data_IF_640647487510
#
_entry.id   IF_640647487510
#
_cell.length_a   1.000
_cell.length_b   1.000
_cell.length_c   1.000
_cell.angle_alpha   90.00
_cell.angle_beta   90.00
_cell.angle_gamma   90.00
#
_symmetry.space_group_name_H-M   'P 1'
#
loop_
_entity.id
_entity.type
_entity.pdbx_description
1 polymer ?
#
# COMPACT_ATOMS: atom_id res chain seq x y z
N UNK A 1 0.33 16.88 16.03
CA UNK A 1 0.61 15.48 15.52
C UNK A 1 -0.30 14.23 16.81
N UNK A 2 -0.86 13.29 16.28
CA UNK A 2 -1.23 12.46 17.27
C UNK A 2 0.02 11.18 17.46
N UNK A 3 0.61 11.89 18.55
CA UNK A 3 1.60 10.77 18.68
C UNK A 3 1.34 9.09 18.89
N UNK A 4 1.18 8.49 17.83
CA UNK A 4 0.54 7.68 18.35
C UNK A 4 2.01 6.07 19.41
N UNK A 5 1.86 5.93 20.43
CA UNK A 5 2.71 5.07 20.49
C UNK A 5 2.49 3.13 19.38
N UNK A 6 3.25 3.69 18.74
CA UNK A 6 3.43 2.63 17.57
C UNK A 6 3.72 1.32 17.92
N UNK A 7 4.63 1.12 18.95
CA UNK A 7 4.72 -0.29 19.76
C UNK A 7 3.39 -0.69 20.13
N UNK A 8 2.51 -0.06 20.96
CA UNK A 8 1.72 -0.67 21.62
C UNK A 8 0.56 -0.66 20.83
N UNK A 9 0.02 0.22 19.78
CA UNK A 9 -0.16 -0.05 18.76
C UNK A 9 -0.06 -1.57 18.09
N UNK A 10 1.07 -1.97 17.60
CA UNK A 10 1.37 -2.94 16.96
C UNK A 10 1.98 -3.75 17.52
N UNK A 11 1.62 -3.96 19.07
CA UNK A 11 1.78 -5.30 19.86
C UNK A 11 -0.23 -5.75 19.89
N UNK A 12 -0.63 -4.44 20.85
CA UNK A 12 -2.56 -4.80 19.91
C UNK A 12 -2.52 -5.38 19.00
N UNK A 13 -2.21 -5.26 17.46
CA UNK A 13 -2.96 -5.92 16.54
C UNK A 13 -2.44 -7.31 16.49
N UNK A 14 -0.83 -7.67 16.84
CA UNK A 14 -0.61 -8.77 17.06
C UNK A 14 -0.86 -9.82 18.15
N UNK A 15 -1.78 -9.26 18.54
CA UNK A 15 -2.48 -10.29 19.87
C UNK A 15 -3.48 -10.96 19.27
N UNK A 16 -3.94 -10.30 18.36
CA UNK A 16 -4.83 -11.59 17.22
C UNK A 16 -4.18 -12.33 16.19
N UNK A 17 -4.57 -13.11 16.65
CA UNK A 17 -4.08 -14.82 15.59
C UNK A 17 -4.36 -14.29 14.24
N UNK A 18 -5.50 -13.91 13.75
CA UNK A 18 -5.67 -13.84 12.24
C UNK A 18 -4.56 -12.32 11.83
N UNK A 19 -4.48 -11.71 12.17
CA UNK A 19 -3.27 -10.64 12.10
C UNK A 19 -1.68 -11.29 12.10
N UNK A 20 -1.43 -11.93 13.16
CA UNK A 20 0.01 -12.79 13.12
C UNK A 20 -0.11 -13.62 12.15
N UNK A 21 -0.60 -14.34 11.55
CA UNK A 21 -0.82 -15.11 10.54
C UNK A 21 -0.99 -14.31 9.11
N UNK A 22 -1.74 -13.11 8.70
CA UNK A 22 -1.20 -12.21 7.97
C UNK A 22 -0.11 -11.68 7.73
N UNK A 23 0.95 -11.21 8.99
CA UNK A 23 1.75 -10.50 9.07
C UNK A 23 2.82 -11.38 8.81
N UNK A 24 3.06 -12.30 8.79
CA UNK A 24 4.47 -13.79 9.00
C UNK A 24 4.47 -13.88 7.16
N UNK A 25 4.16 -13.58 6.06
CA UNK A 25 4.56 -13.19 4.99
C UNK A 25 5.52 -11.76 4.80
N UNK A 26 5.19 -10.76 5.49
CA UNK A 26 5.76 -9.70 5.36
C UNK A 26 7.12 -9.85 6.26
N UNK A 27 6.89 -10.56 7.53
CA UNK A 27 8.45 -10.83 8.24
C UNK A 27 8.90 -11.72 7.37
N UNK A 28 8.62 -12.52 6.98
CA UNK A 28 9.56 -13.84 6.19
C UNK A 28 10.19 -12.66 5.13
N UNK A 29 9.79 -12.03 4.68
CA UNK A 29 10.24 -10.98 3.44
C UNK A 29 11.07 -10.35 3.97
N UNK A 30 11.00 -9.35 4.92
CA UNK A 30 11.84 -8.62 6.21
C UNK A 30 13.32 -9.55 6.32
N UNK A 31 13.12 -10.16 6.60
CA UNK A 31 14.26 -11.31 7.86
C UNK A 31 14.76 -12.21 6.38
N UNK A 32 14.46 -12.47 5.02
CA UNK A 32 15.09 -12.86 3.97
C UNK A 32 16.78 -13.04 4.46
N UNK A 33 17.22 -11.95 4.75
CA UNK A 33 18.76 -11.50 4.80
C UNK A 33 19.34 -12.42 5.88
N UNK A 34 18.39 -12.69 6.80
CA UNK A 34 18.71 -13.12 7.85
C UNK A 34 18.36 -14.52 8.27
N UNK A 35 18.04 -15.74 7.16
CA UNK A 35 18.26 -16.73 7.54
C UNK A 35 18.73 -17.25 7.11
N UNK A 36 19.44 -18.73 8.17
CA UNK A 36 20.59 -19.26 8.66
C UNK A 36 20.20 -20.80 8.79
N UNK A 37 20.75 -21.69 8.13
CA UNK A 37 20.63 -23.34 8.32
C UNK A 37 18.88 -23.71 9.33
N UNK A 38 18.03 -22.83 8.39
CA UNK A 38 16.77 -23.37 8.97
C UNK A 38 16.07 -22.15 10.27
N UNK A 39 16.49 -21.32 10.32
CA UNK A 39 16.29 -20.08 11.45
C UNK A 39 16.71 -19.21 10.89
N UNK A 40 15.62 -17.96 11.63
CA UNK A 40 16.30 -16.68 11.11
C UNK A 40 17.33 -15.80 12.44
N UNK A 41 17.98 -15.65 12.21
CA UNK A 41 19.20 -15.36 13.42
C UNK A 41 19.12 -13.73 13.40
N UNK A 42 18.78 -12.95 14.53
CA UNK A 42 18.76 -11.59 14.73
C UNK A 42 19.73 -11.02 15.74
N UNK A 43 21.21 -10.36 15.25
CA UNK A 43 22.22 -10.47 16.38
C UNK A 43 23.33 -11.00 15.64
N UNK A 44 24.58 -10.96 16.40
CA UNK A 44 25.51 -11.71 16.46
C UNK A 44 26.15 -12.66 17.82
N UNK A 45 26.60 -13.54 17.45
CA UNK A 45 27.81 -14.46 18.94
C UNK A 45 26.41 -14.89 19.59
N UNK A 46 27.06 -15.02 21.03
CA UNK A 46 26.12 -15.34 22.18
C UNK A 46 24.90 -14.69 22.74
N UNK A 47 24.89 -13.52 21.92
CA UNK A 47 23.55 -12.52 22.03
C UNK A 47 22.54 -12.10 20.78
N UNK A 48 22.70 -13.63 19.70
CA UNK A 48 21.87 -13.62 18.59
C UNK A 48 20.33 -14.58 19.18
N UNK A 49 19.62 -13.74 18.85
CA UNK A 49 18.09 -14.24 18.67
C UNK A 49 18.13 -14.73 17.65
N UNK A 50 17.31 -16.34 17.91
CA UNK A 50 17.05 -17.08 16.76
C UNK A 50 15.55 -17.41 17.17
N UNK A 51 14.95 -17.53 15.87
CA UNK A 51 13.34 -17.60 15.76
C UNK A 51 12.93 -18.84 14.46
N UNK A 52 12.60 -20.19 14.62
CA UNK A 52 12.17 -20.66 13.42
C UNK A 52 10.99 -20.06 12.62
N UNK A 53 10.68 -20.79 11.89
CA UNK A 53 9.59 -20.39 10.90
C UNK A 53 8.30 -20.51 11.16
N UNK A 54 7.39 -21.35 12.25
CA UNK A 54 6.66 -21.06 13.06
C UNK A 54 6.87 -19.83 13.76
N UNK A 55 7.89 -19.76 14.74
CA UNK A 55 8.09 -18.26 15.19
C UNK A 55 7.36 -16.85 14.64
N UNK A 56 7.39 -16.76 13.09
CA UNK A 56 7.25 -15.85 12.82
C UNK A 56 5.53 -15.59 12.59
N UNK A 57 4.80 -16.84 13.34
CA UNK A 57 3.33 -16.72 13.19
C UNK A 57 3.18 -16.70 15.11
N UNK A 58 3.84 -17.48 15.42
CA UNK A 58 3.63 -17.64 17.56
C UNK A 58 3.80 -16.24 17.82
N UNK A 59 5.29 -15.75 17.34
CA UNK A 59 6.17 -14.80 17.96
C UNK A 59 6.37 -13.62 17.60
N UNK A 60 5.34 -13.33 16.26
CA UNK A 60 5.80 -11.74 15.83
C UNK A 60 6.30 -10.49 16.29
N UNK A 61 5.96 -10.37 17.45
CA UNK A 61 5.97 -9.45 18.70
C UNK A 61 7.35 -9.39 19.40
N UNK A 62 7.57 -10.45 19.26
CA UNK A 62 9.37 -10.91 19.93
C UNK A 62 10.06 -10.64 19.09
N UNK A 63 10.05 -11.23 17.57
CA UNK A 63 11.27 -10.96 16.53
C UNK A 63 10.95 -9.45 16.24
N UNK A 64 10.04 -8.42 16.50
CA UNK A 64 10.14 -6.70 16.23
C UNK A 64 10.91 -6.57 17.26
N UNK A 65 10.44 -6.43 18.48
CA UNK A 65 11.63 -6.07 19.58
C UNK A 65 12.87 -6.51 19.56
N UNK A 66 13.47 -7.93 19.31
CA UNK A 66 14.68 -8.44 18.89
C UNK A 66 15.76 -7.44 17.25
N UNK A 67 14.49 -6.96 16.84
CA UNK A 67 14.23 -5.76 15.61
C UNK A 67 15.67 -4.81 15.74
N UNK A 68 14.97 -4.31 16.92
CA UNK A 68 14.45 -2.61 17.60
C UNK A 68 16.12 -2.78 18.36
N UNK A 69 16.08 -3.97 19.18
CA UNK A 69 16.96 -4.09 20.06
C UNK A 69 18.37 -4.33 19.34
N UNK A 70 18.41 -4.77 18.19
CA UNK A 70 19.88 -5.16 17.94
C UNK A 70 20.39 -4.04 16.98
N UNK A 71 18.97 -2.65 16.02
CA UNK A 71 19.54 -2.17 15.60
C UNK A 71 20.18 -0.66 16.74
N UNK A 72 19.27 -0.41 17.90
CA UNK A 72 19.91 0.31 18.35
C UNK A 72 21.17 -0.10 19.16
N UNK A 73 21.45 -1.14 19.35
CA UNK A 73 22.99 -1.45 20.19
C UNK A 73 23.51 -1.32 19.09
N UNK A 74 23.72 -1.47 17.75
CA UNK A 74 24.23 -1.23 16.28
C UNK A 74 24.87 0.13 16.71
N UNK A 75 23.90 1.30 16.68
CA UNK A 75 23.39 2.33 16.80
C UNK A 75 23.98 2.27 15.00
N UNK A 76 22.41 1.22 14.54
CA UNK A 76 22.94 1.49 12.47
C UNK A 76 21.18 1.34 12.54
N UNK A 77 20.54 1.56 11.02
CA UNK A 77 19.73 1.44 10.54
C UNK A 77 19.88 0.40 9.42
N UNK A 78 18.97 -0.57 9.03
CA UNK A 78 19.51 -1.61 8.07
C UNK A 78 17.39 -1.88 7.12
N UNK A 79 18.12 -2.59 6.52
CA UNK A 79 16.62 -3.00 5.12
C UNK A 79 15.62 -3.84 5.98
N UNK A 80 15.83 -4.55 7.11
CA UNK A 80 14.93 -5.28 7.95
C UNK A 80 14.04 -4.73 8.09
N UNK A 81 14.05 -3.39 8.75
CA UNK A 81 13.30 -2.46 9.38
C UNK A 81 12.81 -1.02 8.22
N UNK A 82 13.81 -0.66 7.75
CA UNK A 82 13.77 0.31 6.95
C UNK A 82 14.33 0.16 5.12
N UNK A 83 13.56 -0.24 4.65
CA UNK A 83 13.99 -1.32 3.35
C UNK A 83 14.76 -0.23 2.50
N UNK A 84 14.75 1.00 2.69
CA UNK A 84 15.58 2.08 1.68
C UNK A 84 17.50 1.98 1.91
N UNK A 85 17.57 2.08 3.54
CA UNK A 85 18.97 1.89 3.58
C UNK A 85 19.69 0.56 3.65
N UNK A 86 20.81 0.71 2.54
CA UNK A 86 21.75 -0.26 2.89
C UNK A 86 22.37 0.06 4.23
N UNK A 87 22.62 -1.19 4.57
CA UNK A 87 23.41 -1.40 6.03
C UNK A 87 24.94 -1.51 5.95
N UNK A 88 25.37 -1.15 7.23
CA UNK A 88 26.84 -0.87 6.73
C UNK A 88 27.75 -2.30 6.44
N UNK A 89 26.66 -3.52 6.75
CA UNK A 89 27.79 -4.58 6.31
C UNK A 89 27.16 -5.15 5.03
N UNK A 90 26.06 -4.20 4.28
CA UNK A 90 25.81 -4.74 3.17
C UNK A 90 26.57 -3.58 2.01
N UNK A 91 27.30 -2.24 2.51
CA UNK A 91 27.58 -1.48 1.52
C UNK A 91 28.48 -0.47 2.69
N UNK A 92 30.06 -1.29 3.19
CA UNK A 92 30.87 -0.15 4.41
C UNK A 92 31.29 1.03 3.72
N UNK A 93 30.88 1.68 2.81
CA UNK A 93 31.30 2.87 1.92
C UNK A 93 30.16 3.78 2.02
N UNK A 94 28.70 2.95 2.31
CA UNK A 94 27.38 3.61 1.88
C UNK A 94 26.94 4.46 3.43
N UNK A 95 27.96 4.48 4.07
CA UNK A 95 27.13 4.38 5.48
C UNK A 95 26.75 6.21 5.61
N UNK A 96 25.55 6.07 6.11
CA UNK A 96 25.10 7.54 6.47
C UNK A 96 25.52 7.33 8.13
N UNK A 97 26.59 8.38 7.71
CA UNK A 97 27.42 8.95 9.04
C UNK A 97 26.90 8.89 10.78
N UNK A 98 25.79 9.95 10.17
CA UNK A 98 25.08 10.54 11.02
C UNK A 98 23.76 10.83 11.55
N UNK A 99 23.12 9.53 11.74
CA UNK A 99 21.15 9.09 12.84
C UNK A 99 21.37 7.78 13.24
N UNK A 100 21.86 7.81 14.36
CA UNK A 100 21.45 7.02 15.59
C UNK A 100 19.95 6.34 15.24
N UNK A 101 19.41 5.23 14.96
CA UNK A 101 18.31 4.83 15.31
C UNK A 101 17.47 5.24 16.92
N UNK A 102 16.38 6.41 15.86
CA UNK A 102 15.13 6.71 16.64
C UNK A 102 14.60 5.41 16.89
N UNK A 103 13.88 4.87 18.28
CA UNK A 103 13.11 4.38 18.67
C UNK A 103 12.06 4.15 17.76
N UNK A 104 11.03 5.27 18.46
CA UNK A 104 9.67 5.86 17.71
C UNK A 104 9.40 5.33 15.86
N UNK A 105 10.97 5.75 15.35
CA UNK A 105 10.89 5.57 13.63
C UNK A 105 11.08 3.88 13.77
N UNK A 106 11.80 3.37 14.27
CA UNK A 106 11.67 1.37 14.08
C UNK A 106 10.64 1.20 14.19
N UNK A 107 10.04 1.67 15.20
CA UNK A 107 8.67 0.97 15.63
C UNK A 107 7.41 1.67 14.64
N UNK A 108 7.63 3.10 14.02
CA UNK A 108 6.95 3.34 12.98
C UNK A 108 6.82 2.27 11.96
N UNK A 109 7.83 2.45 10.92
CA UNK A 109 8.61 1.45 10.35
C UNK A 109 7.93 -0.21 10.60
N UNK A 110 8.37 -0.49 11.46
CA UNK A 110 7.60 -1.58 11.76
C UNK A 110 6.39 -2.29 11.64
N UNK A 111 5.84 -0.83 12.10
CA UNK A 111 4.43 -1.23 12.25
C UNK A 111 3.53 -0.52 10.55
N UNK A 112 4.28 0.03 10.48
CA UNK A 112 3.61 0.19 8.29
C UNK A 112 3.79 -1.00 7.82
N UNK A 113 4.93 -1.53 7.62
CA UNK A 113 5.08 -3.06 7.03
C UNK A 113 4.24 -3.77 7.40
N UNK A 114 4.01 -4.08 8.49
CA UNK A 114 3.80 -5.68 9.37
C UNK A 114 2.13 -5.22 9.49
N UNK A 115 1.42 -4.18 9.92
CA UNK A 115 0.02 -3.42 9.09
C UNK A 115 -0.28 -3.58 8.21
N UNK A 116 0.38 -3.38 6.83
CA UNK A 116 0.01 -2.83 5.39
C UNK A 116 -0.64 -4.07 4.71
N UNK A 117 -1.33 -3.50 3.78
CA UNK A 117 -2.18 -4.25 3.21
C UNK A 117 -0.91 -4.62 1.92
N UNK A 118 -0.84 -6.16 1.74
CA UNK A 118 0.01 -6.15 1.10
C UNK A 118 -0.29 -7.51 -0.08
N UNK A 119 0.29 -7.06 -1.32
CA UNK A 119 0.50 -8.13 -2.55
C UNK A 119 1.81 -8.96 -2.73
N UNK A 120 2.17 -10.01 -2.26
CA UNK A 120 3.05 -10.60 -3.25
C UNK A 120 4.37 -9.69 -2.32
N UNK A 121 5.01 -8.90 -2.64
CA UNK A 121 6.25 -8.12 -2.46
C UNK A 121 5.85 -6.70 -2.63
N UNK A 122 5.00 -6.33 -2.54
CA UNK A 122 4.21 -4.72 -2.27
C UNK A 122 3.73 -4.83 -0.83
N UNK A 123 3.73 -3.82 -0.37
CA UNK A 123 3.00 -3.59 0.92
C UNK A 123 2.50 -2.44 0.74
N UNK A 124 1.43 -1.61 0.89
CA UNK A 124 1.06 -0.36 1.00
C UNK A 124 0.39 0.21 2.47
N UNK A 125 0.53 0.91 3.04
CA UNK A 125 -0.16 1.30 4.13
C UNK A 125 -0.29 2.95 4.01
N UNK A 126 -1.46 3.15 4.75
CA UNK A 126 -1.94 4.86 5.10
C UNK A 126 -1.75 5.27 6.27
N UNK A 127 -0.47 5.82 6.25
CA UNK A 127 0.02 6.61 7.49
C UNK A 127 -0.25 8.16 7.67
N UNK A 128 -0.78 8.45 9.26
CA UNK A 128 -1.59 9.92 10.00
C UNK A 128 -2.54 9.54 9.54
N UNK A 129 -3.62 8.25 9.07
CA UNK A 129 -4.69 8.36 9.25
C UNK A 129 -5.17 7.77 10.68
N UNK A 130 -6.52 8.11 11.37
CA UNK A 130 -7.18 7.95 12.53
C UNK A 130 -7.06 6.35 12.73
N UNK A 131 -6.72 5.70 13.47
CA UNK A 131 -6.08 4.26 14.06
C UNK A 131 -8.01 3.47 13.67
N UNK A 132 -8.96 4.56 14.56
CA UNK A 132 -9.97 3.13 14.50
C UNK A 132 -10.86 3.33 13.25
N UNK A 133 -10.65 4.68 11.99
CA UNK A 133 -10.41 4.63 11.32
C UNK A 133 -10.23 3.31 9.95
N UNK A 134 -8.66 3.60 9.97
CA UNK A 134 -8.07 2.40 9.91
C UNK A 134 -8.41 1.02 9.67
N UNK A 135 -8.25 0.81 11.07
CA UNK A 135 -9.27 -0.49 11.46
C UNK A 135 -10.55 -1.22 11.10
N UNK A 136 -11.68 0.03 10.74
CA UNK A 136 -13.09 -0.44 10.42
C UNK A 136 -12.53 -0.52 8.76
N UNK A 137 -11.90 0.32 8.15
CA UNK A 137 -11.61 0.06 7.36
C UNK A 137 -10.88 -1.54 6.67
N UNK A 138 -9.79 -1.70 7.10
CA UNK A 138 -9.30 -3.31 7.19
C UNK A 138 -10.39 -4.13 7.88
N UNK A 139 -11.52 -4.49 8.29
CA UNK A 139 -12.23 -4.97 9.05
C UNK A 139 -13.52 -5.03 7.97
N UNK A 140 -13.45 -4.30 7.15
CA UNK A 140 -14.38 -4.12 5.67
C UNK A 140 -13.92 -5.06 4.42
N UNK A 141 -12.82 -5.20 4.81
CA UNK A 141 -11.66 -5.50 3.56
C UNK A 141 -12.18 -7.36 3.90
N UNK A 142 -11.68 -7.45 5.36
CA UNK A 142 -11.83 -8.40 5.44
C UNK A 142 -12.79 -9.44 5.67
N UNK A 143 -14.21 -8.67 5.66
CA UNK A 143 -15.98 -9.38 6.10
C UNK A 143 -16.07 -9.58 4.88
N UNK A 144 -15.61 -8.66 3.71
CA UNK A 144 -15.63 -8.49 1.98
C UNK A 144 -15.18 -8.94 1.15
N UNK A 145 -13.88 -10.16 2.05
CA UNK A 145 -13.04 -11.18 1.68
C UNK A 145 -12.25 -10.46 0.39
N UNK A 146 -11.92 -9.04 0.47
CA UNK A 146 -10.91 -8.37 -0.19
C UNK A 146 -9.30 -8.38 0.78
N UNK A 147 -9.68 -9.23 1.78
CA UNK A 147 -8.33 -9.63 2.24
C UNK A 147 -8.24 -11.44 2.57
N UNK A 148 -7.70 -11.90 2.53
CA UNK A 148 -7.38 -13.50 2.48
C UNK A 148 -6.38 -13.55 3.39
N UNK A 149 -6.65 -14.85 4.41
CA UNK A 149 -5.93 -15.46 5.42
C UNK A 149 -5.74 -17.40 5.11
N UNK A 150 -5.05 -17.43 4.10
CA UNK A 150 -4.63 -18.97 4.13
C UNK A 150 -3.35 -19.48 3.71
N UNK A 151 -3.27 -20.41 3.78
CA UNK A 151 -1.69 -20.91 3.92
C UNK A 151 -1.42 -20.56 2.78
N UNK A 152 -1.87 -21.19 1.27
CA UNK A 152 -1.07 -20.53 0.02
C UNK A 152 -1.08 -19.26 -0.75
N UNK A 153 -2.12 -18.54 -0.23
CA UNK A 153 -2.47 -17.31 -0.29
C UNK A 153 -2.81 -16.35 0.75
N UNK A 154 -1.86 -15.40 0.99
CA UNK A 154 -2.27 -14.26 2.02
C UNK A 154 -2.36 -13.05 1.74
N UNK A 155 -2.94 -12.07 1.83
CA UNK A 155 -2.79 -10.57 1.35
C UNK A 155 -3.70 -10.21 0.67
N UNK A 156 -3.90 -9.27 -0.54
CA UNK A 156 -5.09 -8.96 -0.90
C UNK A 156 -5.38 -9.68 -2.15
N UNK A 157 -7.17 -10.02 -2.32
CA UNK A 157 -7.87 -10.26 -3.23
C UNK A 157 -7.50 -9.52 -4.38
N UNK A 158 -7.00 -9.42 -5.31
CA UNK A 158 -6.43 -8.64 -6.41
C UNK A 158 -7.85 -8.92 -7.29
N UNK A 159 -7.89 -9.86 -7.75
CA UNK A 159 -9.05 -10.22 -8.74
C UNK A 159 -10.45 -9.96 -8.63
N UNK A 160 -11.41 -9.84 -6.88
CA UNK A 160 -12.11 -9.61 -6.51
C UNK A 160 -11.93 -8.13 -6.63
N UNK A 161 -11.03 -7.65 -6.00
CA UNK A 161 -11.01 -5.88 -6.34
C UNK A 161 -11.09 -5.73 -7.86
N UNK A 162 -10.29 -6.20 -8.46
CA UNK A 162 -10.27 -5.46 -10.11
C UNK A 162 -11.56 -5.44 -10.31
N UNK A 163 -12.38 -6.96 -9.95
CA UNK A 163 -13.82 -7.27 -10.43
C UNK A 163 -15.14 -6.42 -9.80
N UNK A 164 -14.60 -5.89 -8.72
CA UNK A 164 -15.44 -4.74 -8.22
C UNK A 164 -15.57 -3.63 -8.43
N UNK A 165 -14.38 -3.00 -8.85
CA UNK A 165 -14.55 -1.72 -9.92
C UNK A 165 -14.36 -2.04 -11.72
N UNK A 166 -15.19 -3.47 -11.40
CA UNK A 166 -15.64 -3.98 -13.42
C UNK A 166 -14.08 -2.79 -14.28
N UNK A 167 -12.95 -3.45 -13.24
CA UNK A 167 -11.79 -3.10 -13.95
C UNK A 167 -11.10 -4.29 -14.67
N UNK A 168 -10.87 -4.18 -15.91
CA UNK A 168 -9.57 -5.68 -16.26
C UNK A 168 -8.87 -6.16 -16.01
N UNK A 169 -9.05 -7.29 -15.80
CA UNK A 169 -7.64 -8.55 -14.86
C UNK A 169 -6.25 -7.51 -15.65
N UNK A 170 -5.14 -7.44 -14.72
CA UNK A 170 -4.19 -7.18 -14.40
C UNK A 170 -3.58 -7.51 -13.28
N UNK A 171 -1.99 -7.59 -13.94
CA UNK A 171 -0.45 -7.80 -13.00
C UNK A 171 -0.92 -6.52 -12.23
N UNK A 172 -0.71 -6.64 -10.72
CA UNK A 172 -0.59 -5.72 -9.97
C UNK A 172 0.82 -5.43 -9.79
N UNK A 173 1.40 -3.99 -9.94
CA UNK A 173 2.61 -3.41 -9.76
C UNK A 173 2.27 -2.02 -8.64
N UNK A 174 3.25 -1.69 -8.41
CA UNK A 174 3.37 -0.87 -6.99
C UNK A 174 2.39 -0.12 -7.17
N UNK A 175 2.51 0.86 -7.84
CA UNK A 175 1.25 2.20 -7.83
C UNK A 175 -0.06 1.34 -8.51
N UNK A 176 0.16 0.66 -9.03
CA UNK A 176 -1.42 -0.10 -9.43
C UNK A 176 -2.15 -0.35 -8.06
N UNK A 177 -1.48 -1.06 -7.61
CA UNK A 177 -1.61 -1.26 -6.38
C UNK A 177 -2.33 -0.43 -5.19
N UNK A 178 -1.34 0.56 -4.81
CA UNK A 178 -1.62 1.85 -4.03
C UNK A 178 -3.14 2.80 -4.79
N UNK A 179 -3.13 2.52 -6.46
CA UNK A 179 -3.92 3.18 -6.37
C UNK A 179 -5.27 2.66 -6.06
N UNK A 180 -5.28 1.22 -6.74
CA UNK A 180 -6.05 -0.30 -6.39
C UNK A 180 -6.89 0.17 -4.63
N UNK A 181 -5.55 0.54 -3.79
CA UNK A 181 -5.93 0.20 -1.95
C UNK A 181 -6.76 1.52 -1.82
N UNK A 182 -6.31 2.71 -2.73
CA UNK A 182 -6.56 4.27 -2.08
C UNK A 182 -8.50 4.46 -2.64
N UNK A 183 -8.48 3.49 -3.81
CA UNK A 183 -9.73 3.62 -4.56
C UNK A 183 -10.82 3.14 -3.42
N UNK A 184 -10.43 2.18 -3.27
CA UNK A 184 -11.14 1.10 -2.12
C UNK A 184 -11.25 1.72 -1.37
N UNK A 185 -10.53 2.39 0.22
CA UNK A 185 -10.04 3.29 0.41
C UNK A 185 -11.39 4.58 0.78
N UNK A 186 -11.76 5.34 -0.38
CA UNK A 186 -12.20 6.18 -0.35
C UNK A 186 -13.78 5.62 -1.29
N UNK A 187 -14.04 4.17 -1.32
CA UNK A 187 -14.88 3.68 -1.68
C UNK A 187 -15.83 2.71 -0.41
N UNK A 188 -15.07 2.72 0.40
CA UNK A 188 -15.43 2.30 1.91
C UNK A 188 -16.15 3.36 2.56
N UNK A 189 -15.57 4.72 2.88
CA UNK A 189 -15.92 5.71 3.00
C UNK A 189 -17.35 6.21 2.82
N UNK A 190 -17.31 6.35 1.07
CA UNK A 190 -18.87 6.35 0.65
C UNK A 190 -19.90 5.51 0.93
N UNK A 191 -19.52 3.96 1.53
CA UNK A 191 -20.64 3.38 1.46
C UNK A 191 -20.76 3.02 3.00
N UNK A 192 -19.91 3.39 3.71
CA UNK A 192 -20.53 3.55 5.27
C UNK A 192 -21.09 5.31 5.33
N UNK A 193 -21.37 5.93 4.81
CA UNK A 193 -22.01 7.16 4.87
C UNK A 193 -23.28 6.67 4.15
N UNK A 194 -23.58 5.93 3.17
CA UNK A 194 -25.15 5.69 2.98
C UNK A 194 -25.44 4.48 3.31
N UNK A 195 -24.84 3.69 4.00
CA UNK A 195 -25.72 2.39 5.31
C UNK A 195 -25.76 2.70 6.10
N UNK A 196 -25.34 4.24 7.11
CA UNK A 196 -25.81 5.01 8.04
C UNK A 196 -25.02 4.46 9.40
N UNK A 197 -25.74 2.60 9.58
CA UNK A 197 -25.36 1.99 10.67
C UNK A 197 -23.98 1.60 11.26
N UNK A 198 -22.81 1.98 10.43
CA UNK A 198 -21.33 1.94 10.60
C UNK A 198 -21.11 3.36 11.14
N UNK A 199 -21.99 4.05 10.77
CA UNK A 199 -21.68 5.79 11.20
C UNK A 199 -21.44 5.98 12.20
N UNK A 200 -22.59 5.35 13.21
CA UNK A 200 -22.54 4.99 14.44
C UNK A 200 -20.91 5.01 15.40
N UNK A 201 -21.03 4.17 15.32
CA UNK A 201 -19.31 3.65 15.74
C UNK A 201 -18.05 4.48 15.14
N UNK A 202 -18.26 5.38 14.70
CA UNK A 202 -17.16 6.59 14.31
C UNK A 202 -17.53 8.00 15.17
N UNK A 203 -16.60 8.68 16.04
CA UNK A 203 -16.61 9.75 16.60
C UNK A 203 -17.74 10.82 16.10
N UNK A 204 -18.40 11.58 16.16
CA UNK A 204 -19.32 12.61 15.94
C UNK A 204 -18.66 13.57 15.09
N UNK A 205 -17.84 13.74 15.04
CA UNK A 205 -17.14 15.12 14.31
C UNK A 205 -16.80 14.42 13.02
N UNK A 206 -16.28 13.18 13.01
CA UNK A 206 -15.98 12.36 11.65
C UNK A 206 -17.50 12.36 10.48
N UNK A 207 -18.26 11.92 11.19
CA UNK A 207 -19.68 11.66 10.73
C UNK A 207 -20.14 12.97 9.77
N UNK A 208 -20.18 14.39 9.79
CA UNK A 208 -20.15 15.30 9.06
C UNK A 208 -19.29 15.94 7.66
N UNK A 209 -18.42 14.67 7.73
CA UNK A 209 -17.21 15.42 6.48
C UNK A 209 -17.44 14.59 5.34
N UNK A 210 -17.54 15.29 3.92
CA UNK A 210 -18.24 14.60 2.49
C UNK A 210 -17.16 13.83 2.20
N UNK A 211 -15.80 13.69 2.35
CA UNK A 211 -14.45 12.76 2.05
C UNK A 211 -13.69 12.25 3.58
N UNK A 212 -13.30 11.12 3.18
CA UNK A 212 -12.82 10.34 4.79
C UNK A 212 -12.03 11.48 5.55
N UNK A 213 -12.18 11.59 6.80
CA UNK A 213 -11.66 12.31 7.80
C UNK A 213 -10.50 12.28 8.20
N UNK A 214 -9.81 12.57 7.19
CA UNK A 214 -8.16 12.36 6.92
C UNK A 214 -7.58 14.03 7.02
N UNK A 215 -6.38 14.34 7.24
CA UNK A 215 -5.93 15.67 7.05
C UNK A 215 -5.21 15.75 5.74
N UNK A 216 -4.42 16.48 5.49
CA UNK A 216 -3.09 16.53 4.02
C UNK A 216 -1.59 15.93 4.83
N UNK A 217 -1.60 16.15 5.91
CA UNK A 217 -0.86 15.14 7.01
C UNK A 217 -1.01 13.49 6.58
N UNK A 218 -2.18 13.13 6.10
CA UNK A 218 -2.19 11.87 5.53
C UNK A 218 -1.26 11.58 4.56
N UNK A 219 -0.45 10.30 4.81
CA UNK A 219 0.11 9.75 3.81
C UNK A 219 -0.04 8.38 3.10
N UNK A 220 0.26 8.19 1.76
CA UNK A 220 -0.06 6.91 1.50
C UNK A 220 1.29 6.65 1.21
N UNK A 221 1.68 5.37 1.88
CA UNK A 221 3.22 4.90 2.00
C UNK A 221 3.44 3.76 1.05
N UNK A 222 4.12 3.35 0.27
CA UNK A 222 4.48 2.02 -0.60
C UNK A 222 5.77 1.78 -0.52
N UNK A 223 5.60 0.26 0.07
CA UNK A 223 6.88 -0.60 -0.26
C UNK A 223 7.04 -1.62 -1.27
N UNK A 224 8.27 -1.50 -1.82
CA UNK A 224 8.20 -2.97 -2.94
C UNK A 224 9.73 -3.85 -2.00
N UNK A 225 9.69 -5.06 -1.81
CA UNK A 225 10.53 -5.80 -1.11
C UNK A 225 10.86 -6.81 -1.90
N UNK A 226 11.09 -6.80 -2.67
CA UNK A 226 11.79 -8.51 -3.61
C UNK A 226 12.75 -8.52 -2.85
N UNK A 227 13.32 -9.57 -3.58
CA UNK A 227 14.81 -10.01 -2.85
C UNK A 227 16.07 -9.17 -3.42
N UNK A 228 15.60 -8.28 -4.50
CA UNK A 228 16.86 -7.41 -4.73
C UNK A 228 16.85 -5.92 -4.00
N UNK A 229 16.80 -5.15 -4.92
CA UNK A 229 16.70 -3.67 -4.43
C UNK A 229 15.04 -3.25 -4.06
N UNK A 230 15.34 -3.00 -2.55
CA UNK A 230 14.06 -2.43 -1.81
C UNK A 230 13.79 -1.08 -1.94
N UNK A 231 12.55 -0.29 -2.50
CA UNK A 231 12.34 0.87 -2.36
C UNK A 231 10.78 1.42 -1.64
N UNK A 232 10.89 2.24 -1.54
CA UNK A 232 9.91 2.68 -0.81
C UNK A 232 9.55 4.85 -1.40
N UNK A 233 8.17 4.23 -1.84
CA UNK A 233 7.56 5.71 -2.52
C UNK A 233 6.36 5.79 -1.33
N UNK A 234 6.43 7.59 -1.19
CA UNK A 234 5.93 8.34 -0.09
C UNK A 234 4.62 9.29 -0.68
N UNK A 235 3.89 9.34 -0.47
CA UNK A 235 2.78 9.75 -1.39
C UNK A 235 1.65 10.78 -0.36
N UNK A 236 2.19 12.36 -0.06
CA UNK A 236 1.69 13.30 0.94
C UNK A 236 0.38 14.10 0.31
N UNK A 237 -0.16 14.44 1.33
CA UNK A 237 -1.71 15.60 0.97
C UNK A 237 -2.81 14.47 0.65
N UNK A 238 -2.64 13.55 1.39
CA UNK A 238 -3.85 12.37 1.02
C UNK A 238 -5.06 13.03 0.82
N UNK A 239 -5.44 14.43 1.86
CA UNK A 239 -6.79 14.94 1.70
C UNK A 239 -7.07 15.31 -0.01
N UNK A 240 -6.25 16.20 0.21
CA UNK A 240 -6.17 16.96 -1.16
C UNK A 240 -6.03 16.09 -2.51
N UNK A 241 -5.35 14.55 -2.53
CA UNK A 241 -5.33 13.88 -4.09
C UNK A 241 -7.45 13.47 -4.11
N UNK A 242 -7.41 13.25 -2.96
CA UNK A 242 -8.66 12.15 -2.67
C UNK A 242 -9.81 13.54 -3.09
N UNK A 243 -9.75 14.80 -2.36
CA UNK A 243 -10.57 15.61 -2.57
C UNK A 243 -10.52 16.47 -4.31
N UNK A 244 -9.88 16.29 -4.97
CA UNK A 244 -9.21 16.61 -6.77
C UNK A 244 -9.80 15.55 -7.27
N UNK A 245 -9.49 14.08 -7.12
CA UNK A 245 -9.66 12.85 -8.06
C UNK A 245 -11.00 12.46 -7.92
N UNK A 246 -11.45 12.19 -6.77
CA UNK A 246 -12.57 11.71 -6.73
C UNK A 246 -13.68 12.33 -5.96
N UNK A 247 -13.56 13.83 -5.73
CA UNK A 247 -14.67 15.01 -6.24
C UNK A 247 -16.13 14.52 -6.75
N UNK A 248 -16.26 13.91 -7.96
CA UNK A 248 -17.41 13.41 -8.56
C UNK A 248 -17.62 11.82 -8.52
N UNK A 249 -18.39 11.21 -7.64
CA UNK A 249 -18.26 9.82 -6.99
C UNK A 249 -19.77 9.53 -7.22
N UNK A 250 -20.34 9.46 -8.14
CA UNK A 250 -21.86 9.65 -8.02
C UNK A 250 -21.88 8.04 -7.89
N UNK A 251 -21.50 7.23 -8.57
CA UNK A 251 -21.58 5.78 -9.09
C UNK A 251 -21.05 4.94 -7.73
N UNK A 252 -20.85 3.34 -8.20
CA UNK A 252 -20.21 2.61 -7.23
C UNK A 252 -19.19 2.43 -7.23
N UNK A 253 -18.31 3.00 -9.19
CA UNK A 253 -16.78 2.90 -9.07
C UNK A 253 -16.50 4.60 -9.24
N UNK A 254 -15.62 5.04 -8.65
CA UNK A 254 -14.86 6.36 -8.97
C UNK A 254 -14.98 6.48 -10.34
N UNK A 255 -15.45 7.96 -10.78
CA UNK A 255 -14.93 8.21 -11.98
C UNK A 255 -13.38 7.80 -12.79
N UNK A 256 -12.46 8.44 -11.75
CA UNK A 256 -10.95 8.82 -12.22
C UNK A 256 -10.62 7.13 -11.82
N UNK A 257 -10.66 6.31 -11.70
CA UNK A 257 -11.27 4.92 -11.43
C UNK A 257 -11.17 4.00 -12.87
N UNK A 258 -12.33 4.42 -12.80
CA UNK A 258 -13.36 4.31 -14.58
C UNK A 258 -12.04 4.28 -16.00
N UNK A 259 -11.72 5.88 -15.51
CA UNK A 259 -10.51 6.15 -16.74
C UNK A 259 -9.23 5.47 -16.82
N UNK A 260 -8.63 5.65 -15.62
CA UNK A 260 -7.52 5.08 -15.41
C UNK A 260 -7.19 3.60 -15.97
N UNK A 261 -8.19 2.75 -15.92
CA UNK A 261 -8.13 1.00 -15.94
C UNK A 261 -8.95 1.15 -17.49
N UNK A 262 -9.78 1.93 -18.30
CA UNK A 262 -9.97 1.90 -19.18
C UNK A 262 -8.80 2.16 -20.36
N UNK A 263 -7.60 2.68 -20.05
CA UNK A 263 -6.89 2.92 -20.63
C UNK A 263 -5.84 1.84 -20.48
N UNK A 264 -5.93 0.48 -20.11
CA UNK A 264 -5.29 -0.43 -19.96
C UNK A 264 -5.80 -1.36 -21.06
N UNK A 265 -4.48 -1.96 -21.74
CA UNK A 265 -5.16 -3.09 -22.89
C UNK A 265 -4.52 -4.67 -22.31
N UNK A 266 -5.19 -5.22 -22.40
CA UNK A 266 -4.88 -6.76 -21.81
C UNK A 266 -5.00 -7.91 -22.73
N UNK A 267 -4.61 -7.22 -24.27
CA UNK A 267 -4.27 -8.17 -25.09
C UNK A 267 -2.12 -8.66 -25.01
N UNK A 268 -2.06 -9.72 -25.25
CA UNK A 268 -1.12 -10.54 -24.66
C UNK A 268 -0.01 -9.63 -25.66
N UNK A 269 0.02 -9.14 -26.70
CA UNK A 269 0.71 -8.25 -27.58
C UNK A 269 1.25 -6.84 -27.28
N UNK A 270 -0.10 -6.50 -26.26
CA UNK A 270 0.39 -4.94 -26.02
C UNK A 270 0.23 -4.54 -24.51
N UNK A 271 0.17 -6.05 -23.56
CA UNK A 271 -0.30 -6.08 -22.09
C UNK A 271 0.92 -5.52 -21.54
N UNK A 272 2.56 -5.75 -21.50
CA UNK A 272 3.42 -5.23 -20.68
C UNK A 272 3.54 -4.27 -21.07
N UNK A 273 3.61 -3.54 -22.25
CA UNK A 273 3.79 -1.92 -22.50
C UNK A 273 2.86 -1.39 -22.11
N UNK A 274 1.81 -1.23 -22.11
CA UNK A 274 0.64 -0.95 -21.53
C UNK A 274 0.10 -0.78 -20.14
N UNK A 275 0.83 -1.80 -19.53
CA UNK A 275 0.77 -2.08 -17.48
C UNK A 275 2.26 -1.29 -17.53
N UNK A 276 3.21 -1.29 -18.15
CA UNK A 276 4.28 -0.26 -17.67
C UNK A 276 4.28 1.17 -17.49
N UNK A 277 3.80 1.78 -18.80
CA UNK A 277 2.84 2.88 -18.79
C UNK A 277 2.15 3.44 -18.06
N UNK A 278 0.84 2.51 -17.92
CA UNK A 278 0.42 2.95 -16.73
C UNK A 278 0.82 3.43 -15.07
N UNK A 279 1.50 1.78 -15.02
CA UNK A 279 2.41 1.99 -13.42
C UNK A 279 2.81 3.60 -13.37
N UNK A 280 3.67 4.20 -14.56
CA UNK A 280 4.22 5.21 -14.29
C UNK A 280 3.70 6.57 -14.36
N UNK A 281 2.15 6.18 -15.12
CA UNK A 281 0.93 7.18 -15.04
C UNK A 281 0.86 7.68 -13.75
N UNK A 282 0.44 6.42 -13.29
CA UNK A 282 -0.10 6.56 -11.73
C UNK A 282 0.93 6.76 -11.03
N UNK A 283 2.28 6.62 -10.72
CA UNK A 283 3.01 7.25 -9.91
C UNK A 283 2.98 8.90 -9.72
N UNK A 284 2.55 9.33 -11.02
CA UNK A 284 2.23 10.66 -10.94
C UNK A 284 1.31 11.33 -10.58
N UNK A 285 0.18 10.54 -10.43
CA UNK A 285 -1.26 10.52 -10.55
C UNK A 285 -1.44 10.60 -8.69
N UNK A 286 -0.91 9.79 -8.30
CA UNK A 286 -0.68 9.61 -6.94
C UNK A 286 0.09 10.53 -6.27
N UNK A 287 0.63 11.41 -6.95
CA UNK A 287 1.57 12.89 -6.47
C UNK A 287 1.02 13.90 -6.97
N UNK A 288 -0.79 13.40 -6.91
CA UNK A 288 -1.40 14.57 -7.51
C UNK A 288 -0.92 15.43 -8.83
N UNK A 289 -0.20 15.15 -9.64
CA UNK A 289 0.72 15.44 -10.67
C UNK A 289 0.22 14.46 -11.74
N UNK A 290 -0.34 15.28 -13.09
CA UNK A 290 -0.47 14.94 -14.25
C UNK A 290 0.67 14.76 -15.57
N UNK A 291 1.60 13.55 -15.49
CA UNK A 291 1.95 14.07 -16.61
C UNK A 291 1.63 13.50 -18.39
N UNK A 292 1.63 14.79 -18.82
CA UNK A 292 0.92 14.80 -20.15
C UNK A 292 1.31 13.91 -21.03
N UNK A 293 2.98 13.55 -21.35
CA UNK A 293 3.26 13.00 -21.99
C UNK A 293 2.86 11.28 -21.84
N UNK A 294 2.76 10.73 -20.97
CA UNK A 294 2.51 9.21 -20.17
C UNK A 294 0.99 9.03 -20.58
N UNK A 295 -0.17 10.67 -20.36
CA UNK A 295 -1.33 10.15 -20.22
C UNK A 295 -1.17 10.36 -21.68
N UNK A 296 -1.08 10.97 -22.58
CA UNK A 296 -1.04 10.89 -24.53
C UNK A 296 -0.63 9.58 -24.96
N UNK A 297 0.69 8.95 -24.40
CA UNK A 297 0.61 7.94 -24.74
C UNK A 297 -0.22 7.02 -24.79
N UNK A 298 -0.60 6.72 -23.28
CA UNK A 298 -1.46 5.40 -23.06
C UNK A 298 -2.97 5.83 -23.66
N UNK A 299 -3.11 7.11 -24.11
CA UNK A 299 -4.55 7.56 -24.98
C UNK A 299 -4.39 7.16 -26.42
N UNK A 300 -3.02 7.28 -27.15
CA UNK A 300 -2.92 7.05 -28.44
C UNK A 300 -2.66 5.47 -28.61
N UNK A 301 -1.56 4.99 -27.70
CA UNK A 301 -1.55 3.67 -27.46
C UNK A 301 -3.06 2.65 -27.59
N UNK A 302 -4.13 3.26 -26.81
CA UNK A 302 -5.10 2.47 -26.31
C UNK A 302 -6.12 2.45 -27.89
N UNK A 303 -6.21 3.78 -27.93
CA UNK A 303 -7.03 4.37 -29.87
C UNK A 303 -6.29 3.57 -30.75
N UNK A 304 -5.14 3.19 -30.82
CA UNK A 304 -4.51 2.91 -31.78
C UNK A 304 -5.12 1.45 -31.69
N UNK A 305 -4.76 0.83 -30.39
CA UNK A 305 -5.22 -0.25 -30.27
C UNK A 305 -6.65 -0.90 -30.83
N UNK A 306 -7.84 -0.16 -30.66
CA UNK A 306 -8.87 -0.48 -30.70
C UNK A 306 -9.35 0.02 -31.69
N UNK A 307 -8.64 0.80 -32.90
CA UNK A 307 -8.99 0.90 -34.08
C UNK A 307 -8.30 -0.15 -34.70
N UNK A 308 -7.51 -0.67 -34.37
CA UNK A 308 -7.12 -1.96 -35.11
C UNK A 308 -7.55 -3.27 -35.47
N UNK A 309 -8.34 -3.57 -33.89
CA UNK A 309 -8.67 -4.51 -33.24
C UNK A 309 -9.85 -5.04 -34.15
N UNK A 310 -10.79 -6.11 -34.67
CA UNK A 310 -11.66 -6.82 -35.38
C UNK A 310 -12.66 -7.06 -34.08
N UNK A 311 -13.88 -6.23 -34.76
CA UNK A 311 -15.08 -5.95 -33.65
C UNK A 311 -15.56 -4.32 -33.26
N UNK A 312 -16.59 -4.34 -32.55
CA UNK A 312 -16.87 -3.23 -31.89
C UNK A 312 -15.67 -2.20 -30.91
N UNK A 313 -15.12 -1.23 -30.95
CA UNK A 313 -13.86 -0.33 -30.26
C UNK A 313 -14.86 -0.11 -28.74
N UNK A 314 -13.92 -0.28 -27.87
CA UNK A 314 -13.95 0.19 -26.59
C UNK A 314 -13.27 1.41 -26.34
N UNK A 315 -14.54 2.61 -26.35
CA UNK A 315 -13.91 3.91 -26.21
C UNK A 315 -13.42 3.76 -24.77
N UNK A 316 -12.69 5.19 -24.08
CA UNK A 316 -11.77 5.73 -23.27
C UNK A 316 -12.92 6.26 -22.17
N UNK A 317 -13.12 5.30 -21.08
CA UNK A 317 -14.22 5.70 -20.23
C UNK A 317 -14.20 7.11 -19.15
N UNK A 318 -15.26 7.69 -18.98
CA UNK A 318 -15.05 8.97 -18.00
C UNK A 318 -13.97 9.98 -18.37
N UNK A 319 -13.55 10.11 -19.78
CA UNK A 319 -12.33 11.21 -19.84
C UNK A 319 -12.66 12.62 -20.09
N UNK A 320 -13.75 13.07 -20.02
CA UNK A 320 -14.25 14.39 -20.04
C UNK A 320 -14.28 14.54 -18.33
N UNK A 321 -14.36 13.66 -17.26
CA UNK A 321 -14.70 14.16 -16.29
C UNK A 321 -12.76 14.03 -15.63
N UNK A 322 -12.42 13.48 -16.07
CA UNK A 322 -11.18 13.60 -15.82
C UNK A 322 -10.68 14.48 -16.08
N UNK A 323 -10.96 15.12 -17.76
CA UNK A 323 -10.07 16.58 -17.92
C UNK A 323 -10.53 17.44 -17.15
N UNK A 324 -11.92 17.69 -16.99
CA UNK A 324 -12.87 18.78 -15.36
C UNK A 324 -12.08 18.75 -14.76
N UNK A 325 -11.46 18.01 -14.27
CA UNK A 325 -10.71 17.59 -12.92
C UNK A 325 -9.55 18.19 -13.01
N UNK A 326 -8.65 18.55 -14.05
CA UNK A 326 -7.69 19.36 -14.11
C UNK A 326 -7.96 20.98 -14.51
N UNK A 327 -9.10 21.37 -14.63
CA UNK A 327 -9.31 22.54 -15.32
C UNK A 327 -8.97 23.35 -13.42
N UNK A 328 -9.44 22.57 -12.81
CA UNK A 328 -9.77 22.94 -11.04
C UNK A 328 -8.19 23.95 -10.26
N UNK A 329 -7.10 23.65 -11.17
CA UNK A 329 -5.70 24.17 -11.38
C UNK A 329 -5.40 25.45 -11.74
N UNK A 330 -5.81 26.20 -12.11
CA UNK A 330 -6.01 27.79 -12.86
C UNK A 330 -5.71 28.89 -11.71
#
# INVERSE_FOLDING_TARGET
MVSNDYRAVLENYLSNEQNRKYSAPVLKMLLRQRFRGGVYVIGRGSESSKFSENDLYAKPFEICESLVAYLRNKREYDASVIPTIISSEQAPNFRIQEMEPDEETLWRFLYLLITGLHYREIVVNLDNVPLELFQIFRDTLIREEYLVFGERLTGLNMSKMLSGLKAPKMPPKEFILSFLVLTYFVKFWKDIKQKKEKLESLPSAMRMMEYPPISDNATLIVFTIPRGKKQMFVFPRLQSLITRWYKRYSDDVPAVARFVFSLYISDKKYQDKSLETLNKFLYYLLRNEVNGDLLNKLVVDKLSYELKKEGKPYGIANILQFLESLQFYE
#
